data_IF_458568990625
#
_entry.id   IF_458568990625
#
_cell.length_a   1.000
_cell.length_b   1.000
_cell.length_c   1.000
_cell.angle_alpha   90.00
_cell.angle_beta   90.00
_cell.angle_gamma   90.00
#
_symmetry.space_group_name_H-M   'P 1'
#
loop_
_entity.id
_entity.type
_entity.pdbx_description
1 polymer ?
#
# COMPACT_ATOMS: atom_id res chain seq x y z
N UNK A 1 4.90 65.58 -38.26
CA UNK A 1 5.69 64.14 -37.52
C UNK A 1 5.42 63.61 -36.59
N UNK A 2 4.70 62.69 -36.51
CA UNK A 2 4.02 61.91 -34.90
C UNK A 2 5.08 60.82 -35.19
N UNK A 3 6.08 60.63 -34.17
CA UNK A 3 6.71 58.92 -33.88
C UNK A 3 5.42 58.32 -33.34
N UNK A 4 5.37 56.93 -34.63
CA UNK A 4 4.70 55.67 -33.95
C UNK A 4 5.64 55.17 -32.68
N UNK A 5 4.80 55.09 -31.36
CA UNK A 5 5.73 53.87 -30.65
C UNK A 5 5.67 53.00 -31.18
N UNK A 6 6.65 52.42 -31.15
CA UNK A 6 6.69 50.64 -31.21
C UNK A 6 6.27 50.00 -30.03
N UNK A 7 4.97 49.76 -30.23
CA UNK A 7 4.34 48.79 -29.10
C UNK A 7 4.84 47.29 -29.81
N UNK A 8 5.54 46.43 -28.60
CA UNK A 8 5.75 44.86 -28.63
C UNK A 8 4.67 44.38 -29.11
N UNK A 9 4.67 43.14 -29.84
CA UNK A 9 3.55 42.39 -30.25
C UNK A 9 3.09 41.33 -29.29
N UNK A 10 1.57 41.76 -28.99
CA UNK A 10 0.97 41.27 -27.67
C UNK A 10 1.23 39.57 -27.94
N UNK A 11 1.66 38.80 -28.78
CA UNK A 11 2.64 37.32 -28.40
C UNK A 11 3.85 37.61 -27.31
N UNK A 12 4.07 38.21 -27.53
CA UNK A 12 5.92 38.07 -26.46
C UNK A 12 4.84 38.34 -25.09
N UNK A 13 4.29 39.02 -24.67
CA UNK A 13 3.64 39.65 -23.67
C UNK A 13 2.99 38.22 -22.96
N UNK A 14 2.33 37.83 -23.88
CA UNK A 14 1.42 35.81 -23.51
C UNK A 14 2.50 35.09 -23.37
N UNK A 15 3.35 34.84 -23.91
CA UNK A 15 4.40 34.06 -23.71
C UNK A 15 5.34 34.25 -22.64
N UNK A 16 5.11 35.62 -22.25
CA UNK A 16 6.37 35.45 -20.96
C UNK A 16 5.41 35.35 -19.44
N UNK A 17 3.83 36.00 -20.06
CA UNK A 17 3.29 35.30 -18.43
C UNK A 17 2.72 33.74 -18.54
N UNK A 18 3.45 33.29 -19.26
CA UNK A 18 2.67 32.07 -19.57
C UNK A 18 3.83 31.24 -19.47
N UNK A 19 5.33 31.43 -18.76
CA UNK A 19 6.52 31.36 -18.88
C UNK A 19 7.00 31.54 -17.27
N UNK A 20 5.48 32.66 -16.69
CA UNK A 20 5.77 33.20 -15.63
C UNK A 20 4.79 32.41 -14.44
N UNK A 21 3.53 31.92 -14.97
CA UNK A 21 2.77 31.73 -14.60
C UNK A 21 2.52 30.23 -14.94
N UNK A 22 3.44 29.53 -15.04
CA UNK A 22 3.24 27.85 -14.91
C UNK A 22 2.71 27.06 -13.91
N UNK A 23 1.50 26.92 -13.58
CA UNK A 23 0.58 26.41 -12.83
C UNK A 23 0.33 25.06 -13.78
N UNK A 24 0.55 24.00 -12.97
CA UNK A 24 0.01 22.41 -13.67
C UNK A 24 -1.37 22.61 -13.56
N UNK A 25 -1.77 22.54 -14.74
CA UNK A 25 -3.34 21.92 -14.86
C UNK A 25 -3.81 20.58 -14.65
N UNK A 26 -2.54 19.34 -14.89
CA UNK A 26 -3.02 17.86 -15.30
C UNK A 26 -2.10 17.66 -14.43
N UNK A 27 -2.19 15.86 -14.12
CA UNK A 27 -0.80 15.19 -13.52
C UNK A 27 0.43 15.04 -14.83
N UNK A 28 -0.49 14.98 -15.96
CA UNK A 28 1.04 14.80 -16.96
C UNK A 28 2.09 16.13 -17.03
N UNK A 29 1.40 17.45 -16.60
CA UNK A 29 2.22 18.78 -16.40
C UNK A 29 3.18 18.59 -15.15
N UNK A 30 2.68 17.94 -14.40
CA UNK A 30 3.12 17.69 -13.02
C UNK A 30 4.35 16.81 -13.18
N UNK A 31 4.30 15.82 -13.83
CA UNK A 31 5.21 15.30 -14.37
C UNK A 31 6.52 15.57 -15.38
N UNK A 32 5.88 16.28 -16.31
CA UNK A 32 6.51 17.00 -16.44
C UNK A 32 7.55 17.70 -15.60
N UNK A 33 7.10 18.42 -14.95
CA UNK A 33 7.72 19.31 -13.78
C UNK A 33 8.93 18.70 -12.88
N UNK A 34 8.61 17.49 -12.71
CA UNK A 34 9.49 16.70 -11.74
C UNK A 34 10.40 15.69 -12.53
N UNK A 35 10.04 15.97 -14.22
CA UNK A 35 11.10 15.56 -15.44
C UNK A 35 12.63 16.37 -14.96
N UNK A 36 11.80 18.09 -15.60
CA UNK A 36 12.92 19.10 -15.58
C UNK A 36 13.05 19.23 -14.22
N UNK A 37 12.77 18.92 -13.45
CA UNK A 37 13.58 19.25 -11.91
C UNK A 37 14.56 18.34 -11.70
N UNK A 38 14.56 17.14 -12.50
CA UNK A 38 15.43 16.14 -12.57
C UNK A 38 16.43 16.54 -13.57
N UNK A 39 16.31 16.82 -14.72
CA UNK A 39 17.39 17.12 -15.55
C UNK A 39 18.40 18.66 -14.88
N UNK A 40 17.58 19.39 -14.00
CA UNK A 40 18.12 20.32 -13.75
C UNK A 40 19.22 19.59 -12.51
N UNK A 41 19.14 18.60 -11.87
CA UNK A 41 19.76 18.49 -10.62
C UNK A 41 19.22 18.91 -9.89
N UNK A 42 17.94 19.39 -9.11
CA UNK A 42 17.20 19.89 -8.56
C UNK A 42 17.09 18.76 -7.72
N UNK A 43 16.50 17.86 -7.57
CA UNK A 43 15.87 16.27 -7.25
C UNK A 43 16.75 15.16 -8.25
N UNK A 44 17.00 14.14 -7.04
CA UNK A 44 17.42 13.05 -7.76
C UNK A 44 16.36 12.08 -8.76
N UNK A 45 16.60 11.27 -8.96
CA UNK A 45 15.69 9.64 -9.70
C UNK A 45 14.63 9.19 -8.43
N UNK A 46 15.07 9.11 -7.32
CA UNK A 46 14.57 8.38 -6.56
C UNK A 46 13.57 9.53 -5.81
N UNK A 47 13.48 10.76 -5.72
CA UNK A 47 13.03 11.45 -5.04
C UNK A 47 11.38 11.87 -6.21
N UNK A 48 12.57 11.70 -7.13
CA UNK A 48 10.88 12.14 -8.44
C UNK A 48 10.39 10.58 -8.44
N UNK A 49 11.09 9.50 -8.40
CA UNK A 49 9.74 8.08 -8.65
C UNK A 49 8.81 8.48 -7.07
N UNK A 50 9.17 8.21 -6.23
CA UNK A 50 8.52 8.35 -4.76
C UNK A 50 7.44 9.67 -5.20
N UNK A 51 7.38 10.65 -5.74
CA UNK A 51 6.55 11.71 -5.80
C UNK A 51 5.55 11.25 -6.59
N UNK A 52 5.82 10.86 -7.56
CA UNK A 52 5.15 10.76 -9.10
C UNK A 52 4.26 8.78 -8.21
N UNK A 53 4.93 8.34 -7.81
CA UNK A 53 4.25 7.74 -6.86
C UNK A 53 3.14 7.75 -6.17
N UNK A 54 3.37 8.92 -5.18
CA UNK A 54 2.17 9.79 -4.06
C UNK A 54 1.52 10.23 -4.73
N UNK A 55 1.58 11.06 -6.13
CA UNK A 55 0.23 11.87 -6.67
C UNK A 55 -0.32 10.35 -6.91
N UNK A 56 -0.04 9.34 -8.09
CA UNK A 56 -0.71 8.17 -8.31
C UNK A 56 -1.44 7.26 -7.18
N UNK A 57 -1.09 7.75 -5.97
CA UNK A 57 -1.86 6.48 -4.74
C UNK A 57 -2.86 7.26 -4.67
N UNK A 58 -3.62 8.56 -4.52
CA UNK A 58 -4.73 9.00 -4.48
C UNK A 58 -5.93 8.69 -5.56
N UNK A 59 -5.47 7.89 -6.64
CA UNK A 59 -5.83 6.76 -7.79
C UNK A 59 -6.39 5.58 -7.37
N UNK A 60 -5.14 4.91 -6.67
CA UNK A 60 -5.43 3.67 -6.08
C UNK A 60 -6.52 3.18 -4.97
N UNK A 61 -6.85 2.01 -5.42
CA UNK A 61 -7.95 1.54 -4.73
C UNK A 61 -7.56 0.44 -3.66
N UNK A 62 -7.96 0.05 -2.29
CA UNK A 62 -7.48 -0.72 -1.56
C UNK A 62 -7.69 -2.24 -2.94
N UNK A 63 -9.13 -2.52 -3.63
CA UNK A 63 -8.72 -3.76 -3.92
C UNK A 63 -7.40 -4.31 -4.98
N UNK A 64 -6.63 -3.30 -5.35
CA UNK A 64 -5.65 -3.00 -6.09
C UNK A 64 -4.27 -3.57 -5.53
N UNK A 65 -4.59 -3.37 -4.17
CA UNK A 65 -3.38 -3.93 -3.10
C UNK A 65 -3.22 -4.53 -1.84
N UNK A 66 -5.03 -4.87 -1.78
CA UNK A 66 -4.99 -5.61 -0.33
C UNK A 66 -4.63 -6.98 -0.65
N UNK A 67 -3.97 -7.59 0.72
CA UNK A 67 -4.09 -8.89 0.53
C UNK A 67 -5.05 -9.93 0.29
N UNK A 68 -5.28 -10.61 -0.98
CA UNK A 68 -6.81 -10.86 -0.97
C UNK A 68 -6.93 -12.23 -0.15
N UNK A 69 -8.33 -12.29 -0.06
CA UNK A 69 -9.17 -13.51 1.21
C UNK A 69 -7.90 -14.66 1.10
N UNK A 70 -8.08 -15.16 0.07
CA UNK A 70 -7.30 -16.37 -0.20
C UNK A 70 -6.00 -16.71 0.41
N UNK A 71 -5.43 -15.51 0.59
CA UNK A 71 -3.87 -15.64 0.43
C UNK A 71 -4.04 -15.31 1.90
N UNK A 72 -4.79 -14.67 3.16
CA UNK A 72 -4.88 -14.09 4.59
C UNK A 72 -4.42 -15.19 5.31
N UNK A 73 -3.62 -14.74 5.85
CA UNK A 73 -3.46 -15.93 7.16
C UNK A 73 -4.24 -15.28 8.36
N UNK A 74 -5.50 -16.19 8.37
CA UNK A 74 -6.29 -16.10 9.62
C UNK A 74 -5.81 -16.96 10.95
N UNK A 75 -6.51 -17.00 12.13
CA UNK A 75 -6.73 -17.53 13.29
C UNK A 75 -8.71 -17.52 13.39
N UNK A 76 -9.27 -19.03 13.44
CA UNK A 76 -10.18 -19.29 14.05
C UNK A 76 -10.03 -19.38 15.74
N UNK A 77 -11.64 -18.75 16.14
CA UNK A 77 -11.55 -18.30 17.67
C UNK A 77 -11.53 -19.93 18.32
N UNK A 78 -11.86 -21.17 17.21
CA UNK A 78 -11.82 -21.92 18.33
C UNK A 78 -10.42 -23.22 17.97
N UNK A 79 -9.52 -22.38 17.19
CA UNK A 79 -8.07 -23.06 16.66
C UNK A 79 -7.64 -23.58 18.04
N UNK A 80 -7.01 -24.80 18.48
CA UNK A 80 -6.58 -25.37 19.73
C UNK A 80 -5.17 -24.55 19.79
N UNK A 81 -4.82 -24.42 20.91
CA UNK A 81 -3.70 -23.71 21.15
C UNK A 81 -2.38 -24.14 20.50
N UNK A 82 -2.25 -25.43 19.93
CA UNK A 82 -1.32 -25.80 19.20
C UNK A 82 -1.14 -25.08 18.21
N UNK A 83 -2.12 -25.60 17.54
CA UNK A 83 -2.74 -25.20 16.46
C UNK A 83 -2.57 -23.49 16.18
N UNK A 84 -2.72 -22.44 16.99
CA UNK A 84 -2.77 -21.20 16.92
C UNK A 84 -1.25 -21.01 17.19
N UNK A 85 -0.11 -21.56 18.13
CA UNK A 85 1.18 -21.46 18.09
C UNK A 85 1.93 -21.45 16.99
N UNK A 86 1.45 -22.75 16.60
CA UNK A 86 2.21 -23.11 15.00
C UNK A 86 2.16 -22.49 14.29
N UNK A 87 1.01 -21.95 14.27
CA UNK A 87 0.47 -20.92 12.78
C UNK A 87 1.12 -19.70 12.72
N UNK A 88 1.46 -19.11 14.36
CA UNK A 88 2.28 -18.44 14.40
C UNK A 88 3.87 -18.17 14.46
N UNK A 89 4.06 -19.45 15.10
CA UNK A 89 5.48 -19.62 14.63
C UNK A 89 6.13 -19.67 12.56
N UNK A 90 5.31 -20.44 12.46
CA UNK A 90 5.82 -21.03 11.11
C UNK A 90 4.82 -19.81 9.74
N UNK A 91 4.51 -18.39 10.26
CA UNK A 91 3.58 -17.96 9.51
C UNK A 91 4.66 -16.25 9.96
N UNK A 92 5.40 -15.83 10.72
CA UNK A 92 5.90 -15.21 11.36
C UNK A 92 5.60 -14.03 11.78
N UNK A 93 4.08 -13.61 11.36
CA UNK A 93 3.34 -12.26 11.37
C UNK A 93 3.19 -11.72 12.71
N UNK A 94 3.37 -10.15 12.37
CA UNK A 94 2.59 -9.80 14.12
C UNK A 94 1.38 -9.65 13.91
N UNK A 95 0.64 -10.03 13.30
CA UNK A 95 -1.01 -9.47 13.43
C UNK A 95 -1.74 -10.58 12.70
N UNK A 96 -3.08 -10.58 13.31
CA UNK A 96 -3.38 -11.88 12.40
C UNK A 96 -5.30 -11.88 13.00
N UNK A 97 -5.86 -11.27 11.79
CA UNK A 97 -7.38 -11.25 11.67
C UNK A 97 -7.72 -12.67 12.87
N UNK A 98 -8.76 -12.21 13.03
CA UNK A 98 -9.74 -13.58 13.85
C UNK A 98 -10.96 -13.65 13.70
N UNK A 99 -10.89 -15.08 13.18
CA UNK A 99 -12.85 -14.95 12.28
C UNK A 99 -13.19 -16.05 13.48
N UNK A 100 -14.55 -15.40 13.78
CA UNK A 100 -15.55 -16.59 14.05
C UNK A 100 -16.18 -17.94 13.58
N UNK A 101 -16.94 -18.36 14.07
CA UNK A 101 -17.40 -19.78 13.36
C UNK A 101 -17.68 -19.79 11.74
N UNK A 102 -18.29 -18.54 11.60
CA UNK A 102 -18.50 -18.11 10.21
C UNK A 102 -17.36 -17.51 9.27
N UNK A 103 -17.43 -18.09 8.57
CA UNK A 103 -16.31 -17.80 7.59
C UNK A 103 -16.11 -15.74 7.04
N UNK A 104 -17.15 -15.17 7.25
CA UNK A 104 -17.07 -13.96 7.20
C UNK A 104 -16.98 -13.05 7.99
N UNK A 105 -17.25 -13.89 9.23
CA UNK A 105 -17.25 -12.79 10.67
C UNK A 105 -15.79 -12.80 11.55
N UNK A 106 -15.59 -11.63 11.32
CA UNK A 106 -14.47 -10.92 12.19
C UNK A 106 -14.54 -10.59 13.49
N UNK A 107 -13.79 -11.41 14.15
CA UNK A 107 -14.29 -11.09 15.83
C UNK A 107 -12.93 -9.85 16.22
N UNK A 108 -12.03 -10.07 15.86
CA UNK A 108 -10.86 -8.70 15.85
C UNK A 108 -9.65 -8.97 15.54
N UNK A 109 -8.92 -8.59 16.18
CA UNK A 109 -7.06 -8.34 15.47
C UNK A 109 -6.61 -9.32 17.13
N UNK A 110 -5.57 -10.24 17.14
CA UNK A 110 -4.97 -11.03 17.58
C UNK A 110 -2.92 -10.25 17.74
N UNK A 111 -2.70 -9.83 18.24
CA UNK A 111 -1.38 -9.44 18.51
C UNK A 111 -0.47 -10.63 18.63
N UNK A 112 0.66 -11.28 18.02
CA UNK A 112 1.22 -12.56 18.15
C UNK A 112 2.00 -11.71 19.79
N UNK A 113 2.64 -10.96 20.02
CA UNK A 113 3.38 -10.60 21.38
C UNK A 113 2.60 -9.99 22.04
N UNK A 114 0.72 -10.13 22.50
CA UNK A 114 0.21 -10.32 23.20
C UNK A 114 -0.09 -12.04 23.87
N UNK A 115 0.29 -13.02 23.16
CA UNK A 115 0.43 -14.51 23.74
C UNK A 115 1.68 -14.70 24.44
N UNK A 116 2.80 -13.82 24.15
CA UNK A 116 4.21 -14.08 25.44
C UNK A 116 3.90 -14.32 26.93
N UNK A 117 2.96 -13.20 27.12
CA UNK A 117 3.11 -12.51 28.77
C UNK A 117 2.49 -14.11 29.10
N UNK A 118 1.37 -14.44 28.39
CA UNK A 118 0.27 -15.71 28.72
C UNK A 118 1.04 -17.38 28.81
N UNK A 119 2.00 -17.76 27.86
CA UNK A 119 2.81 -19.04 27.62
C UNK A 119 4.14 -18.44 28.82
N UNK A 120 4.32 -17.17 29.31
CA UNK A 120 5.17 -17.20 30.44
C UNK A 120 4.77 -17.96 31.66
N UNK A 121 3.30 -17.31 31.91
CA UNK A 121 2.69 -18.06 33.38
C UNK A 121 2.01 -19.36 33.19
N UNK A 122 2.01 -20.37 31.81
CA UNK A 122 1.72 -21.54 31.72
C UNK A 122 0.04 -21.67 32.22
N UNK A 123 -0.25 -20.18 31.62
CA UNK A 123 -2.39 -20.06 31.60
C UNK A 123 -2.72 -20.67 30.30
N UNK A 124 -3.94 -20.89 30.26
CA UNK A 124 -4.71 -21.27 29.02
C UNK A 124 -4.92 -19.74 28.30
N UNK A 125 -4.45 -20.29 27.09
CA UNK A 125 -5.18 -18.82 26.16
C UNK A 125 -6.36 -19.02 25.83
N UNK A 126 -7.09 -17.55 26.60
CA UNK A 126 -8.13 -16.84 25.95
C UNK A 126 -7.83 -16.28 25.48
N UNK A 127 -8.44 -16.50 23.75
CA UNK A 127 -8.69 -15.80 22.03
C UNK A 127 -9.83 -14.35 22.75
N UNK A 128 -10.53 -14.82 22.99
CA UNK A 128 -11.51 -13.56 23.03
C UNK A 128 -11.37 -12.73 24.28
N UNK A 129 -10.50 -12.91 25.15
CA UNK A 129 -9.40 -11.75 26.14
C UNK A 129 -8.83 -10.80 25.71
N UNK A 130 -7.98 -10.94 24.59
CA UNK A 130 -6.45 -10.53 24.46
C UNK A 130 -7.08 -10.09 22.90
N UNK A 131 -8.21 -10.34 21.94
CA UNK A 131 -8.45 -9.74 21.00
C UNK A 131 -8.53 -7.83 20.72
N UNK A 132 -8.02 -7.10 19.93
CA UNK A 132 -8.41 -5.87 20.00
C UNK A 132 -9.23 -5.79 18.92
N UNK A 133 -9.92 -4.56 18.81
CA UNK A 133 -10.98 -4.04 17.79
C UNK A 133 -9.92 -3.85 16.18
N UNK A 134 -10.50 -4.53 15.40
CA UNK A 134 -10.41 -4.56 13.92
C UNK A 134 -10.92 -3.21 13.15
N UNK A 135 -10.42 -2.76 12.04
CA UNK A 135 -11.35 -2.03 11.28
C UNK A 135 -11.23 -2.48 10.01
N UNK A 136 -12.66 -2.44 9.98
CA UNK A 136 -13.36 -2.85 8.70
C UNK A 136 -13.82 -1.71 7.72
N UNK A 137 -13.08 -1.53 6.56
CA UNK A 137 -12.71 -0.64 5.15
C UNK A 137 -13.38 -1.48 3.90
N UNK A 138 -14.32 -0.70 3.24
CA UNK A 138 -14.94 -1.42 1.86
C UNK A 138 -13.30 -1.16 1.08
N UNK A 139 -13.59 -2.20 -0.04
CA UNK A 139 -12.44 -2.24 -0.89
C UNK A 139 -12.24 -1.14 -2.28
N UNK A 140 -13.39 -0.20 -2.40
CA UNK A 140 -13.64 0.61 -2.65
C UNK A 140 -12.50 2.53 -2.26
N UNK A 141 -12.16 1.81 -1.33
CA UNK A 141 -12.04 2.77 -0.42
C UNK A 141 -10.64 3.41 -1.14
N UNK A 142 -9.93 4.86 -1.21
CA UNK A 142 -8.72 5.10 -1.78
C UNK A 142 -7.16 5.25 -1.06
N UNK A 143 -5.95 4.76 -1.18
CA UNK A 143 -4.98 4.09 -0.28
C UNK A 143 -4.92 5.64 0.22
N UNK A 144 -4.51 6.69 -0.52
CA UNK A 144 -4.28 7.39 -0.07
C UNK A 144 -5.06 7.96 1.69
N UNK A 145 -5.86 7.84 1.61
CA UNK A 145 -7.39 8.06 2.36
C UNK A 145 -7.07 6.64 3.58
N UNK A 146 -6.56 5.44 3.03
CA UNK A 146 -6.15 4.45 4.46
C UNK A 146 -4.96 4.49 4.82
N UNK A 147 -3.80 5.85 4.21
CA UNK A 147 -3.06 5.58 4.92
C UNK A 147 -2.96 7.05 5.81
N UNK A 148 -3.58 7.76 5.53
CA UNK A 148 -4.28 8.83 6.46
C UNK A 148 -4.97 8.31 8.01
N UNK A 149 -6.04 7.58 7.63
CA UNK A 149 -6.71 6.58 8.76
C UNK A 149 -6.08 5.76 9.74
N UNK A 150 -5.04 5.16 8.84
CA UNK A 150 -4.01 4.20 9.89
C UNK A 150 -2.75 5.14 10.91
N UNK A 151 -2.46 6.42 10.00
CA UNK A 151 -1.74 7.59 10.97
C UNK A 151 -2.49 7.96 11.91
N UNK A 152 -3.90 8.15 11.83
CA UNK A 152 -4.68 9.30 12.74
C UNK A 152 -4.94 7.93 14.01
N UNK A 153 -5.32 7.00 13.49
CA UNK A 153 -5.75 6.01 14.64
C UNK A 153 -4.64 5.25 15.19
N UNK A 154 -3.67 5.44 14.76
CA UNK A 154 -2.49 4.30 14.91
C UNK A 154 -3.08 2.80 14.95
N UNK A 155 -3.28 2.70 14.09
CA UNK A 155 -3.88 1.20 13.39
C UNK A 155 -2.71 0.94 12.41
N UNK A 156 -2.20 -0.62 11.80
CA UNK A 156 -1.49 -0.61 11.12
C UNK A 156 -2.05 -2.03 9.80
N UNK A 157 -3.16 -2.30 10.67
CA UNK A 157 -4.16 -3.16 9.62
C UNK A 157 -5.40 -3.14 9.86
N UNK A 158 -6.18 -3.36 8.37
CA UNK A 158 -7.60 -3.31 8.42
C UNK A 158 -8.36 -4.31 7.80
N UNK A 159 -9.43 -5.25 7.80
CA UNK A 159 -9.95 -6.05 6.93
C UNK A 159 -10.60 -5.58 5.64
N UNK A 160 -10.42 -5.58 4.68
CA UNK A 160 -11.10 -5.15 3.59
C UNK A 160 -12.52 -5.78 2.82
N UNK A 161 -13.83 -5.65 3.31
CA UNK A 161 -14.57 -6.12 2.98
C UNK A 161 -15.20 -5.39 1.05
N UNK A 162 -16.44 -6.22 0.06
CA UNK A 162 -16.64 -5.94 -0.90
C UNK A 162 -18.11 -5.05 -0.43
N UNK A 163 -18.85 -4.75 -1.65
CA UNK A 163 -20.45 -4.04 -1.72
C UNK A 163 -21.32 -5.20 -0.70
N UNK A 164 -21.45 -6.27 -0.79
CA UNK A 164 -22.07 -7.48 0.16
C UNK A 164 -21.78 -7.31 1.34
N UNK A 165 -20.74 -6.80 2.40
CA UNK A 165 -20.44 -6.70 3.46
C UNK A 165 -19.28 -8.47 3.57
N UNK A 166 -19.11 -8.81 2.77
CA UNK A 166 -17.97 -10.17 2.86
C UNK A 166 -16.90 -9.87 2.91
N UNK A 167 -15.84 -10.54 3.58
CA UNK A 167 -14.02 -10.09 3.48
C UNK A 167 -13.88 -10.46 2.32
N UNK A 168 -12.93 -9.77 1.51
CA UNK A 168 -12.55 -9.24 0.61
C UNK A 168 -11.09 -9.50 0.35
N UNK A 169 -10.46 -9.04 1.33
CA UNK A 169 -8.81 -9.33 1.79
C UNK A 169 -8.77 -8.59 3.08
N UNK A 170 -7.51 -8.12 3.08
CA UNK A 170 -7.03 -7.34 4.23
C UNK A 170 -5.98 -6.56 3.84
N UNK A 171 -5.34 -4.96 4.54
CA UNK A 171 -4.28 -4.06 3.81
C UNK A 171 -3.85 -3.84 5.38
N UNK A 172 -2.45 -3.52 5.18
CA UNK A 172 -1.62 -3.15 6.16
C UNK A 172 -0.99 -1.92 6.05
N UNK A 173 -0.57 -1.10 6.88
CA UNK A 173 0.34 0.07 6.30
C UNK A 173 1.06 0.06 5.50
N UNK A 174 1.81 -1.22 5.15
CA UNK A 174 3.13 -1.07 5.05
C UNK A 174 2.61 -1.86 3.43
N UNK A 175 2.06 -2.48 2.78
CA UNK A 175 1.14 -2.87 1.54
C UNK A 175 0.95 -1.26 0.92
N UNK A 176 0.77 -0.55 1.69
CA UNK A 176 0.65 1.15 1.49
C UNK A 176 1.72 1.83 0.88
N UNK A 177 2.24 1.80 1.72
CA UNK A 177 3.82 2.47 1.89
C UNK A 177 4.77 1.93 0.79
N UNK A 178 4.52 0.30 0.46
CA UNK A 178 4.90 0.04 -0.53
C UNK A 178 5.17 0.38 -1.85
N UNK A 179 3.54 0.69 -2.01
CA UNK A 179 3.54 1.53 -3.31
C UNK A 179 3.77 3.02 -3.72
N UNK A 180 4.47 3.96 -2.27
CA UNK A 180 5.02 4.90 -2.25
C UNK A 180 6.44 4.58 -2.81
N UNK A 181 7.50 3.60 -1.81
CA UNK A 181 8.35 3.58 -1.82
C UNK A 181 8.90 1.97 -2.68
N UNK A 182 8.43 1.79 -3.12
CA UNK A 182 8.76 -0.17 -3.88
C UNK A 182 9.25 -0.73 -3.24
N UNK A 183 9.26 -1.79 -3.61
CA UNK A 183 9.93 -3.36 -2.91
C UNK A 183 11.14 -2.31 -1.70
N UNK A 184 10.95 -2.62 -0.41
CA UNK A 184 12.12 -2.00 0.50
C UNK A 184 12.88 -4.01 1.09
N UNK A 185 13.57 -3.86 -0.24
CA UNK A 185 14.86 -5.38 -0.30
C UNK A 185 15.39 -5.31 2.07
N UNK A 186 14.72 -6.52 2.32
CA UNK A 186 14.93 -7.19 3.71
C UNK A 186 16.25 -7.13 3.24
N UNK A 187 17.13 -6.67 4.43
CA UNK A 187 18.65 -7.02 4.63
C UNK A 187 18.61 -8.83 4.92
N UNK A 188 17.78 -9.27 5.18
CA UNK A 188 17.85 -10.99 5.00
C UNK A 188 17.39 -11.52 4.25
N UNK A 189 16.76 -10.92 2.84
CA UNK A 189 16.47 -11.62 1.56
C UNK A 189 17.73 -12.34 1.24
N UNK A 190 17.97 -13.51 0.97
CA UNK A 190 19.17 -13.89 0.12
C UNK A 190 18.80 -13.68 -0.86
N UNK A 191 19.65 -13.14 -2.04
CA UNK A 191 19.56 -12.45 -3.08
C UNK A 191 18.94 -13.65 -4.39
N UNK A 192 17.74 -12.58 -4.78
CA UNK A 192 16.81 -13.82 -5.31
C UNK A 192 17.87 -13.55 -7.02
N UNK A 193 18.14 -14.54 -7.26
CA UNK A 193 18.92 -14.76 -8.53
C UNK A 193 17.76 -14.74 -9.30
N UNK A 194 17.41 -14.14 -10.37
CA UNK A 194 16.98 -13.87 -11.69
C UNK A 194 16.65 -15.04 -12.32
N UNK A 195 15.73 -15.99 -12.03
CA UNK A 195 15.41 -16.87 -12.62
C UNK A 195 14.67 -16.27 -13.99
N UNK A 196 15.68 -15.80 -15.47
CA UNK A 196 14.69 -15.46 -16.33
C UNK A 196 14.43 -16.63 -17.16
N UNK A 197 12.87 -16.74 -16.92
CA UNK A 197 12.61 -17.78 -17.77
C UNK A 197 12.66 -17.78 -19.10
N UNK A 198 13.70 -18.68 -19.74
CA UNK A 198 13.86 -18.56 -21.26
C UNK A 198 12.59 -19.71 -21.51
N UNK A 199 11.25 -18.86 -22.33
CA UNK A 199 10.54 -19.88 -23.19
C UNK A 199 10.98 -20.61 -24.05
N UNK A 200 11.17 -21.75 -23.89
CA UNK A 200 11.74 -22.36 -24.91
C UNK A 200 10.68 -22.73 -25.91
N UNK A 201 10.40 -21.92 -27.18
CA UNK A 201 10.14 -22.41 -28.24
C UNK A 201 10.06 -24.00 -29.06
N UNK A 202 9.50 -24.76 -28.21
CA UNK A 202 9.66 -25.87 -29.36
C UNK A 202 8.67 -25.67 -30.48
N UNK A 203 9.24 -25.91 -31.78
CA UNK A 203 9.07 -25.86 -33.00
C UNK A 203 8.89 -27.32 -33.14
N UNK A 204 7.99 -28.19 -33.20
CA UNK A 204 7.59 -29.36 -33.72
C UNK A 204 7.83 -28.80 -35.75
N UNK A 205 9.20 -30.32 -36.32
CA UNK A 205 9.21 -30.85 -37.12
C UNK A 205 8.64 -32.20 -37.21
N UNK A 206 8.33 -32.63 -37.67
CA UNK A 206 7.70 -34.00 -38.59
C UNK A 206 6.63 -34.47 -37.99
#
# INVERSE_FOLDING_TARGET
>A
MTSEEDKPPSNILERIKKFISFKPQSLNEVSEVLEHALTSNIIDKEAQLIAEKAIRLGNITLKEIMVPKIEMVTININDKESELLNRIIDTGHSRYPVLGNESNEVLGLLLAKDILPIMKTKQKINLSSILRDVRVVPENKKADTMLEEFKKDRSHMAVVIDEYGTISGLITIEDVLEELVGEIEDEHDPTAVSYTHLRAHETSLH
#
